data_IF_161393172406
#
_entry.id   IF_161393172406
#
_cell.length_a   1.000
_cell.length_b   1.000
_cell.length_c   1.000
_cell.angle_alpha   90.00
_cell.angle_beta   90.00
_cell.angle_gamma   90.00
#
_symmetry.space_group_name_H-M   'P 1'
#
loop_
_entity.id
_entity.type
_entity.pdbx_description
1 polymer ?
#
# COMPACT_ATOMS: atom_id res chain seq x y z
N UNK A 1 -51.04 31.32 -16.35
CA UNK A 1 -50.94 29.35 -16.24
C UNK A 1 -49.26 29.01 -15.42
N UNK A 2 -49.28 29.08 -14.83
CA UNK A 2 -47.69 28.36 -14.19
C UNK A 2 -47.97 26.96 -14.42
N UNK A 3 -46.78 26.51 -15.02
CA UNK A 3 -47.12 24.67 -14.62
C UNK A 3 -46.46 24.58 -14.09
N UNK A 4 -46.31 24.18 -12.78
CA UNK A 4 -45.36 23.27 -11.95
C UNK A 4 -44.74 22.14 -12.46
N UNK A 5 -43.76 21.84 -11.95
CA UNK A 5 -43.15 20.58 -12.08
C UNK A 5 -41.54 20.84 -12.41
N UNK A 6 -40.56 20.83 -11.70
CA UNK A 6 -39.77 19.65 -11.89
C UNK A 6 -38.67 19.56 -10.38
N UNK A 7 -39.30 18.77 -9.84
CA UNK A 7 -38.39 17.48 -8.93
C UNK A 7 -37.28 18.17 -8.09
N UNK A 8 -37.52 18.36 -6.95
CA UNK A 8 -36.26 17.91 -5.81
C UNK A 8 -34.67 18.76 -6.52
N UNK A 9 -34.73 19.32 -6.57
CA UNK A 9 -33.01 19.87 -6.59
C UNK A 9 -32.44 19.89 -4.95
N UNK A 10 -32.37 19.07 -3.90
CA UNK A 10 -32.16 18.36 -2.57
C UNK A 10 -30.98 17.20 -3.10
N UNK A 11 -29.69 17.81 -2.78
CA UNK A 11 -28.40 16.52 -2.37
C UNK A 11 -28.24 16.13 -3.66
N UNK A 12 -27.04 17.20 -4.50
CA UNK A 12 -26.00 16.88 -4.85
C UNK A 12 -25.07 17.63 -4.42
N UNK A 13 -24.50 18.07 -3.43
CA UNK A 13 -23.43 18.16 -2.47
C UNK A 13 -23.00 17.06 -1.69
N UNK A 14 -21.91 16.52 -1.88
CA UNK A 14 -21.02 15.59 -1.24
C UNK A 14 -21.85 14.70 -1.70
N UNK A 15 -21.11 13.62 -2.36
CA UNK A 15 -19.82 12.26 -2.28
C UNK A 15 -19.54 12.48 -3.74
N UNK A 16 -18.69 12.70 -4.08
CA UNK A 16 -17.61 12.05 -4.60
C UNK A 16 -16.94 11.25 -3.68
N UNK A 17 -18.20 10.13 -3.77
CA UNK A 17 -16.70 9.02 -3.39
C UNK A 17 -15.87 8.56 -4.68
N UNK A 18 -14.47 9.62 -4.32
CA UNK A 18 -13.49 9.00 -4.93
C UNK A 18 -13.40 7.42 -4.38
N UNK A 19 -13.39 6.20 -4.87
CA UNK A 19 -13.19 5.51 -4.37
C UNK A 19 -12.06 5.37 -3.38
N UNK A 20 -12.02 5.04 -1.84
CA UNK A 20 -11.39 5.46 -0.75
C UNK A 20 -10.16 5.50 -0.97
N UNK A 21 -9.17 6.41 -1.45
CA UNK A 21 -7.98 6.33 -1.96
C UNK A 21 -7.36 6.11 -0.59
N UNK A 22 -6.62 5.10 -0.02
CA UNK A 22 -6.00 4.17 0.71
C UNK A 22 -4.99 5.13 1.66
N UNK A 23 -4.63 4.86 2.77
CA UNK A 23 -3.29 5.54 3.16
C UNK A 23 -2.89 4.46 3.95
N UNK A 24 -1.48 4.07 3.31
CA UNK A 24 -0.72 2.98 3.82
C UNK A 24 0.92 3.75 4.49
N UNK A 25 1.06 2.78 5.27
CA UNK A 25 2.69 3.11 5.35
C UNK A 25 4.08 2.85 4.10
N UNK A 26 4.47 3.00 3.65
CA UNK A 26 5.19 2.72 2.53
C UNK A 26 6.23 3.20 2.52
N UNK A 27 7.47 1.93 2.56
CA UNK A 27 9.24 1.73 2.68
C UNK A 27 9.72 2.63 1.75
N UNK A 28 10.90 3.64 2.01
CA UNK A 28 11.36 4.87 1.95
C UNK A 28 12.86 4.21 1.75
N UNK A 29 13.36 4.21 0.45
CA UNK A 29 15.00 3.45 0.65
C UNK A 29 15.71 5.05 1.08
N UNK A 30 17.15 4.20 2.02
CA UNK A 30 17.65 5.83 2.67
C UNK A 30 18.32 6.85 1.31
N UNK A 31 18.36 7.60 1.28
CA UNK A 31 19.45 8.17 -0.45
C UNK A 31 21.05 7.52 -0.04
N UNK A 32 21.20 7.04 1.03
CA UNK A 32 22.56 6.73 1.10
C UNK A 32 22.85 5.22 1.27
N UNK A 33 23.65 4.26 1.03
CA UNK A 33 23.57 3.20 1.03
C UNK A 33 23.53 2.60 3.09
N UNK A 34 24.48 3.96 4.02
CA UNK A 34 24.43 3.57 5.24
C UNK A 34 23.18 4.16 6.15
N UNK A 35 22.35 5.02 5.17
CA UNK A 35 21.03 5.75 5.78
C UNK A 35 20.24 4.62 6.31
N UNK A 36 19.27 5.11 7.23
CA UNK A 36 18.40 4.45 7.54
C UNK A 36 16.78 4.40 6.56
N UNK A 37 16.18 3.33 6.62
CA UNK A 37 14.80 3.14 6.22
C UNK A 37 13.90 3.66 7.18
N UNK A 38 13.27 4.62 6.07
CA UNK A 38 12.11 5.44 7.17
C UNK A 38 10.78 4.64 6.26
N UNK A 39 9.64 4.74 7.29
CA UNK A 39 8.09 4.35 7.09
C UNK A 39 7.11 5.93 6.61
N UNK A 40 6.61 5.94 5.83
CA UNK A 40 5.84 7.45 5.31
C UNK A 40 4.39 7.12 4.92
N UNK A 41 3.85 7.52 5.97
CA UNK A 41 2.23 7.43 5.06
C UNK A 41 1.76 8.53 3.97
N UNK A 42 1.62 7.59 2.71
CA UNK A 42 0.90 7.39 1.55
C UNK A 42 -0.17 7.76 1.53
N UNK A 43 -0.87 8.26 0.55
CA UNK A 43 -2.86 7.61 -0.05
C UNK A 43 -1.86 6.99 -1.55
N UNK A 44 -2.70 5.98 -1.28
CA UNK A 44 -2.42 4.56 -2.74
C UNK A 44 -3.17 5.54 -3.88
N UNK A 45 -2.81 5.08 -4.59
CA UNK A 45 -3.03 5.36 -6.16
C UNK A 45 -4.28 4.75 -6.14
N UNK A 46 -5.32 5.16 -7.87
CA UNK A 46 -6.71 4.14 -7.35
C UNK A 46 -6.48 2.65 -7.64
N UNK A 47 -7.31 1.77 -6.95
CA UNK A 47 -7.07 0.46 -7.10
C UNK A 47 -5.73 -0.43 -6.48
N UNK A 48 -5.14 0.62 -5.75
CA UNK A 48 -4.41 -0.18 -4.91
C UNK A 48 -4.81 0.09 -3.47
N UNK A 49 -5.94 -0.92 -3.25
CA UNK A 49 -7.09 -0.41 -1.86
C UNK A 49 -6.44 -1.02 -0.74
N UNK A 50 -5.25 -1.79 -0.87
CA UNK A 50 -5.00 -2.60 0.54
C UNK A 50 -3.64 -2.30 1.07
N UNK A 51 -3.09 -2.18 2.41
CA UNK A 51 -1.94 -2.39 3.17
C UNK A 51 -1.03 -3.79 3.31
N UNK A 52 0.01 -3.54 2.78
CA UNK A 52 1.23 -4.62 2.80
C UNK A 52 1.93 -4.23 4.45
N UNK A 53 2.37 -5.04 4.56
CA UNK A 53 3.72 -5.36 5.14
C UNK A 53 4.17 -6.95 5.34
N UNK A 54 5.65 -6.99 5.08
CA UNK A 54 6.09 -8.09 5.19
C UNK A 54 7.81 -8.08 5.68
N UNK A 55 8.28 -9.49 6.50
CA UNK A 55 10.00 -9.18 6.60
C UNK A 55 10.46 -10.25 5.58
N UNK A 56 11.65 -9.28 5.14
CA UNK A 56 12.45 -10.28 3.98
C UNK A 56 13.03 -11.35 4.32
N UNK A 57 13.14 -12.39 3.22
CA UNK A 57 14.06 -13.63 3.90
C UNK A 57 14.96 -13.51 3.15
N UNK A 58 15.68 -13.94 3.39
CA UNK A 58 17.31 -13.71 2.18
C UNK A 58 17.26 -13.83 0.51
N UNK A 59 16.20 -15.01 0.31
CA UNK A 59 15.46 -14.74 -1.37
C UNK A 59 15.08 -13.53 -1.25
N UNK A 60 14.05 -12.51 -0.46
CA UNK A 60 13.69 -11.24 -1.01
C UNK A 60 14.72 -9.98 -0.74
N UNK A 61 15.63 -10.08 0.38
CA UNK A 61 17.03 -9.21 0.02
C UNK A 61 17.46 -9.29 -1.30
N UNK A 62 17.79 -10.47 -1.88
CA UNK A 62 18.72 -10.50 -2.87
C UNK A 62 17.50 -10.29 -4.71
N UNK A 63 16.84 -10.56 -4.60
CA UNK A 63 15.79 -10.26 -5.54
C UNK A 63 15.60 -8.64 -5.34
N UNK A 64 15.42 -8.47 -4.71
CA UNK A 64 14.96 -6.43 -4.51
C UNK A 64 16.24 -5.72 -4.86
N UNK A 65 17.52 -5.79 -4.32
CA UNK A 65 18.82 -5.80 -4.79
C UNK A 65 18.62 -6.13 -6.55
N UNK A 66 18.37 -6.51 -6.51
CA UNK A 66 18.79 -7.10 -7.95
C UNK A 66 17.39 -6.44 -8.78
N UNK A 67 16.39 -6.25 -8.70
CA UNK A 67 15.38 -5.29 -9.23
C UNK A 67 15.19 -4.46 -9.18
N UNK A 68 15.39 -3.59 -7.84
CA UNK A 68 15.09 -2.09 -7.40
C UNK A 68 16.40 -1.02 -7.07
N UNK A 69 17.77 -1.94 -6.90
CA UNK A 69 19.02 -1.51 -6.03
C UNK A 69 18.50 -0.59 -4.81
N UNK A 70 17.53 -1.46 -4.23
CA UNK A 70 17.28 -0.92 -3.02
C UNK A 70 18.35 -1.69 -1.91
N UNK A 71 18.82 -0.66 -1.08
CA UNK A 71 19.64 -1.16 -0.04
C UNK A 71 19.08 -1.82 1.46
N UNK A 72 18.18 -3.06 0.84
CA UNK A 72 17.43 -3.48 1.79
C UNK A 72 18.23 -5.15 2.69
N UNK A 73 18.00 -5.33 3.84
CA UNK A 73 18.85 -6.37 4.14
C UNK A 73 17.60 -7.36 4.70
N UNK A 74 18.53 -8.94 4.84
CA UNK A 74 17.42 -9.90 5.58
C UNK A 74 16.86 -9.62 6.42
N UNK A 75 15.51 -9.68 6.85
CA UNK A 75 14.56 -9.54 7.97
C UNK A 75 14.17 -7.92 8.07
N UNK A 76 14.40 -6.95 7.21
CA UNK A 76 13.82 -5.56 7.04
C UNK A 76 12.77 -6.48 7.02
N UNK A 77 11.90 -4.97 7.28
CA UNK A 77 10.29 -4.95 7.08
C UNK A 77 10.06 -3.89 6.15
N UNK A 78 9.28 -4.28 4.86
CA UNK A 78 8.74 -3.55 3.91
C UNK A 78 7.41 -3.50 3.45
N UNK A 79 6.86 -2.64 3.70
CA UNK A 79 5.26 -1.62 3.34
C UNK A 79 5.02 -1.18 2.28
N UNK A 80 4.01 -1.38 1.87
CA UNK A 80 3.67 -0.59 0.08
C UNK A 80 2.02 -0.68 0.27
N UNK A 81 1.75 0.01 -0.49
CA UNK A 81 0.00 0.22 -0.92
C UNK A 81 0.19 -1.21 -1.63
N UNK A 82 -0.77 -2.09 -1.76
CA UNK A 82 -1.11 -3.14 -2.95
C UNK A 82 -2.30 -3.20 -3.74
N UNK A 83 -2.91 -3.17 -4.72
CA UNK A 83 -4.25 -3.87 -5.33
C UNK A 83 -4.74 -4.88 -4.81
N UNK A 84 -4.04 -6.08 -4.35
CA UNK A 84 -5.21 -6.96 -3.53
C UNK A 84 -4.43 -7.73 -2.41
N UNK A 85 -5.95 -8.37 -1.61
CA UNK A 85 -5.83 -9.17 -0.59
C UNK A 85 -4.40 -10.07 -0.46
N UNK A 86 -4.02 -10.85 -1.18
CA UNK A 86 -3.03 -11.12 -1.93
C UNK A 86 -2.21 -11.42 -2.65
N UNK A 87 -0.92 -11.99 -1.83
CA UNK A 87 0.57 -11.50 -2.33
C UNK A 87 0.56 -11.40 -3.71
N UNK A 88 0.83 -10.49 -4.60
CA UNK A 88 1.06 -10.35 -5.99
C UNK A 88 2.14 -11.24 -6.20
N UNK A 89 1.95 -12.54 -6.82
CA UNK A 89 2.75 -13.52 -7.32
C UNK A 89 3.17 -14.71 -6.44
N UNK A 90 3.07 -15.93 -6.59
CA UNK A 90 3.07 -17.05 -5.55
C UNK A 90 5.13 -17.00 -5.87
N UNK A 91 5.67 -16.36 -6.50
CA UNK A 91 7.17 -16.23 -6.52
C UNK A 91 7.75 -15.53 -5.30
N UNK A 92 6.82 -14.58 -5.08
CA UNK A 92 6.98 -13.20 -3.99
C UNK A 92 6.42 -14.06 -2.55
N UNK A 93 6.09 -14.85 -3.05
CA UNK A 93 5.91 -15.40 -1.00
C UNK A 93 7.15 -16.13 -0.70
N UNK A 94 8.06 -16.22 -1.36
CA UNK A 94 9.51 -16.87 -1.05
C UNK A 94 10.02 -15.81 -0.88
N UNK A 95 10.21 -14.39 -0.86
CA UNK A 95 10.97 -13.10 -0.69
C UNK A 95 10.46 -12.41 0.80
N UNK A 96 9.49 -13.03 1.29
CA UNK A 96 8.76 -12.70 2.71
C UNK A 96 8.58 -14.02 3.64
N UNK A 97 8.90 -13.59 4.72
CA UNK A 97 8.34 -14.71 5.47
C UNK A 97 7.04 -15.14 6.12
N UNK A 98 6.51 -15.95 5.57
CA UNK A 98 4.83 -16.45 5.37
C UNK A 98 4.15 -15.53 6.72
N UNK A 99 4.72 -15.84 7.76
CA UNK A 99 4.31 -15.64 9.38
C UNK A 99 3.98 -14.01 9.35
N UNK A 100 4.86 -13.46 8.32
CA UNK A 100 5.09 -11.96 9.17
C UNK A 100 4.26 -11.50 7.94
N UNK A 101 3.65 -11.70 6.56
CA UNK A 101 2.81 -11.38 5.48
C UNK A 101 1.11 -10.67 6.18
N UNK A 102 1.25 -9.47 6.01
CA UNK A 102 -0.10 -8.97 6.50
C UNK A 102 -0.69 -8.07 5.40
N UNK A 103 -1.54 -8.61 4.82
CA UNK A 103 -2.51 -7.44 3.74
C UNK A 103 -3.69 -6.74 4.64
N UNK A 104 -4.16 -5.66 4.63
CA UNK A 104 -5.20 -5.06 5.52
C UNK A 104 -5.74 -4.14 5.07
N UNK A 105 -7.27 -4.16 5.07
CA UNK A 105 -8.48 -2.70 4.19
C UNK A 105 -8.17 -1.54 4.92
N UNK A 106 -7.67 -1.32 6.25
CA UNK A 106 -8.03 -0.07 6.87
C UNK A 106 -6.44 0.43 6.78
N UNK A 107 -6.87 2.03 6.82
CA UNK A 107 -6.05 2.98 6.90
C UNK A 107 -4.85 2.98 8.13
N UNK A 108 -3.69 2.89 7.43
CA UNK A 108 -2.50 2.75 8.53
C UNK A 108 -2.48 1.23 9.21
N UNK A 109 -3.15 0.49 8.38
CA UNK A 109 -3.09 -1.24 9.29
C UNK A 109 -1.92 -1.81 9.15
N UNK A 110 -1.01 -1.53 8.27
CA UNK A 110 0.51 -2.39 8.55
C UNK A 110 1.41 -1.54 8.75
N UNK A 111 0.74 -0.61 9.91
CA UNK A 111 2.14 0.17 10.63
C UNK A 111 2.69 -0.37 12.09
N UNK A 112 2.20 -1.51 12.70
CA UNK A 112 2.44 -2.32 13.56
C UNK A 112 3.08 -3.77 12.47
#
# INVERSE_FOLDING_TARGET
MQSMQTVHLLCLLALATIAGARRCQVSQPPATADGAWTHEYKTCDSGSDFCFRGRLTGTGERAIRELFDWPVTRGQVLRACVESIEPPMEDMWSWYELKSIRVCATDGCNSS
#
